data_IF_800943027477
#
_entry.id   IF_800943027477
#
_cell.length_a   1.000
_cell.length_b   1.000
_cell.length_c   1.000
_cell.angle_alpha   90.00
_cell.angle_beta   90.00
_cell.angle_gamma   90.00
#
_symmetry.space_group_name_H-M   'P 1'
#
loop_
_entity.id
_entity.type
_entity.pdbx_description
1 polymer ?
#
# COMPACT_ATOMS: atom_id res chain seq x y z
N UNK A 1 16.04 0.65 -1.98
CA UNK A 1 16.61 0.87 -0.37
C UNK A 1 15.04 0.12 0.18
N UNK A 2 14.70 -0.24 0.90
CA UNK A 2 13.64 -0.35 1.92
C UNK A 2 13.43 -0.04 3.03
N UNK A 3 12.21 1.18 3.47
CA UNK A 3 12.17 1.39 4.31
C UNK A 3 10.77 1.09 5.64
N UNK A 4 11.20 0.89 6.82
CA UNK A 4 10.82 0.69 8.09
C UNK A 4 9.79 1.27 8.72
N UNK A 5 8.61 0.87 8.75
CA UNK A 5 7.59 1.27 9.31
C UNK A 5 7.03 0.62 10.10
N UNK A 6 6.29 1.17 11.37
CA UNK A 6 5.24 0.59 12.53
C UNK A 6 4.35 1.26 12.29
N UNK A 7 2.80 -0.14 12.35
CA UNK A 7 1.97 0.04 12.12
C UNK A 7 0.72 -0.53 13.17
N UNK A 8 -0.03 0.54 13.25
CA UNK A 8 -1.58 -0.55 13.73
C UNK A 8 -2.69 -1.10 12.32
N UNK A 9 -2.71 -2.17 13.09
CA UNK A 9 -4.25 -2.96 11.95
C UNK A 9 -5.28 -3.20 13.45
N UNK A 10 -6.16 -2.47 12.42
CA UNK A 10 -7.98 -3.01 13.17
C UNK A 10 -8.35 -3.29 12.46
N UNK A 11 -9.24 -4.53 12.53
CA UNK A 11 -10.31 -4.73 11.22
C UNK A 11 -11.05 -5.92 11.65
N UNK A 12 -12.45 -6.46 10.69
CA UNK A 12 -13.12 -7.60 10.70
C UNK A 12 -12.84 -8.31 9.64
N UNK A 13 -13.07 -9.74 9.47
CA UNK A 13 -12.98 -10.16 8.05
C UNK A 13 -13.75 -9.71 7.01
N UNK A 14 -14.25 -8.54 7.10
CA UNK A 14 -14.68 -7.77 5.71
C UNK A 14 -14.28 -6.06 5.96
N UNK A 15 -13.85 -5.18 7.12
CA UNK A 15 -13.29 -4.43 6.60
C UNK A 15 -11.83 -4.16 7.41
N UNK A 16 -10.71 -3.77 7.01
CA UNK A 16 -9.35 -3.74 7.57
C UNK A 16 -8.66 -2.17 7.70
N UNK A 17 -8.02 -1.67 8.69
CA UNK A 17 -7.70 -0.18 8.68
C UNK A 17 -6.24 -0.63 9.10
N UNK A 18 -5.02 -0.14 8.44
CA UNK A 18 -3.76 0.56 8.80
C UNK A 18 -3.77 1.16 8.93
N UNK A 19 -2.90 2.10 9.53
CA UNK A 19 -2.40 3.49 10.13
C UNK A 19 -1.11 3.35 10.32
N UNK A 20 -0.13 3.87 10.15
CA UNK A 20 1.30 3.93 10.63
C UNK A 20 2.45 4.94 10.41
N UNK A 21 3.43 5.06 10.40
CA UNK A 21 4.60 5.90 10.59
C UNK A 21 6.30 5.38 10.07
N UNK A 22 6.52 5.81 8.84
CA UNK A 22 7.42 5.41 8.69
C UNK A 22 8.33 6.52 8.99
N UNK A 23 9.81 6.07 9.43
CA UNK A 23 10.82 6.86 9.62
C UNK A 23 12.31 6.43 8.95
N UNK A 24 12.75 7.68 8.04
CA UNK A 24 13.28 7.51 7.48
C UNK A 24 14.52 9.10 8.24
N UNK A 25 15.48 8.37 8.84
CA UNK A 25 16.10 9.19 9.39
C UNK A 25 15.66 10.27 10.61
N UNK A 26 15.53 11.64 9.64
CA UNK A 26 14.54 12.98 10.84
C UNK A 26 13.14 12.88 10.26
N UNK A 27 13.01 12.26 9.13
CA UNK A 27 11.74 12.55 8.72
C UNK A 27 10.76 11.48 8.82
N UNK A 28 9.26 11.66 9.17
CA UNK A 28 8.58 10.67 9.44
C UNK A 28 7.48 11.00 8.51
N UNK A 29 6.82 9.91 7.79
CA UNK A 29 5.92 9.97 6.77
C UNK A 29 4.81 8.67 7.22
N UNK A 30 3.61 9.64 7.44
CA UNK A 30 2.40 8.82 7.75
C UNK A 30 1.75 8.20 6.72
N UNK A 31 1.03 7.11 6.91
CA UNK A 31 0.35 6.56 5.95
C UNK A 31 -0.70 5.80 6.63
N UNK A 32 -1.74 5.50 5.62
CA UNK A 32 -3.06 4.88 5.91
C UNK A 32 -3.85 4.21 4.84
N UNK A 33 -4.27 3.14 5.33
CA UNK A 33 -4.83 1.59 4.56
C UNK A 33 -6.32 1.48 4.56
N UNK A 34 -7.28 1.78 4.26
CA UNK A 34 -8.55 1.38 4.28
C UNK A 34 -8.81 0.01 3.25
N UNK A 35 -9.34 -0.80 3.47
CA UNK A 35 -9.60 -2.06 2.49
C UNK A 35 -11.18 -2.83 2.99
N UNK A 36 -11.62 -2.85 2.22
CA UNK A 36 -13.17 -3.30 2.22
C UNK A 36 -13.19 -4.52 1.78
N UNK A 37 -13.14 -6.24 1.65
CA UNK A 37 -13.22 -7.00 1.58
C UNK A 37 -14.61 -7.31 0.46
N UNK A 38 -15.08 -7.52 -0.52
CA UNK A 38 -16.22 -8.19 -1.47
C UNK A 38 -15.83 -9.68 -1.33
N UNK A 39 -16.81 -9.90 -1.91
CA UNK A 39 -17.11 -11.45 -2.84
C UNK A 39 -16.11 -12.04 -3.36
N UNK A 40 -15.39 -13.21 -4.39
CA UNK A 40 -14.78 -13.68 -4.69
C UNK A 40 -13.05 -12.59 -4.93
N UNK A 41 -12.85 -12.50 -3.51
CA UNK A 41 -11.11 -12.53 -3.05
C UNK A 41 -10.98 -10.47 -3.71
N UNK A 42 -12.22 -9.68 -3.94
CA UNK A 42 -12.14 -8.50 -4.21
C UNK A 42 -12.05 -7.79 -3.39
N UNK A 43 -11.04 -6.81 -3.45
CA UNK A 43 -10.99 -5.96 -2.38
C UNK A 43 -11.02 -4.00 -3.03
N UNK A 44 -11.98 -3.20 -2.68
CA UNK A 44 -11.34 -1.73 -2.81
C UNK A 44 -10.68 -1.28 -1.43
N UNK A 45 -10.80 0.15 -1.50
CA UNK A 45 -9.60 0.95 -0.57
C UNK A 45 -9.42 1.95 -1.12
N UNK A 46 -8.54 2.55 -0.05
CA UNK A 46 -7.99 3.77 -0.31
C UNK A 46 -6.96 3.83 1.05
N UNK A 47 -5.52 4.48 0.00
CA UNK A 47 -4.32 4.82 0.23
C UNK A 47 -3.95 6.22 0.74
N UNK A 48 -3.69 6.59 1.82
CA UNK A 48 -2.97 7.63 1.83
C UNK A 48 -1.25 8.22 2.60
N UNK A 49 -0.61 8.83 2.47
CA UNK A 49 0.13 9.19 2.37
C UNK A 49 1.35 9.75 1.40
N UNK A 50 0.59 9.33 0.22
CA UNK A 50 0.86 9.83 -1.42
C UNK A 50 0.58 11.71 -0.80
N UNK A 51 2.18 12.19 -1.60
CA UNK A 51 1.78 14.12 -1.54
C UNK A 51 0.68 14.13 -2.61
N UNK A 52 0.41 13.29 -3.42
CA UNK A 52 -1.24 13.36 -4.64
C UNK A 52 -2.27 13.94 -3.67
N UNK A 53 -2.72 13.32 -2.47
CA UNK A 53 -3.54 13.16 -1.84
C UNK A 53 -4.15 11.25 -1.79
N UNK A 54 -5.45 11.48 -1.46
CA UNK A 54 -5.51 10.01 -1.55
C UNK A 54 -6.14 9.18 -2.07
N UNK A 55 -5.04 8.18 -2.74
CA UNK A 55 -5.52 7.25 -3.60
C UNK A 55 -6.49 6.25 -3.50
N UNK A 56 -7.06 5.68 -4.79
CA UNK A 56 -8.19 4.31 -4.64
C UNK A 56 -7.30 3.39 -5.19
N UNK A 57 -7.95 2.34 -4.33
CA UNK A 57 -7.53 1.15 -4.36
C UNK A 57 -8.65 -0.17 -4.65
N UNK A 58 -7.96 -1.05 -6.05
CA UNK A 58 -8.83 -1.72 -6.37
C UNK A 58 -8.47 -3.03 -6.45
N UNK A 59 -8.48 -4.15 -6.64
CA UNK A 59 -7.52 -5.19 -6.81
C UNK A 59 -8.37 -6.81 -5.91
N UNK A 60 -7.50 -7.29 -5.78
CA UNK A 60 -7.75 -8.59 -4.97
C UNK A 60 -6.70 -9.78 -3.87
N UNK A 61 -7.47 -10.71 -3.29
CA UNK A 61 -6.13 -11.41 -2.54
C UNK A 61 -5.83 -12.80 -3.39
N UNK A 62 -4.73 -12.88 -3.33
CA UNK A 62 -3.88 -14.36 -3.85
C UNK A 62 -3.01 -14.81 -2.60
N UNK A 63 -3.72 -15.71 -2.41
CA UNK A 63 -2.64 -16.14 -1.24
C UNK A 63 -2.35 -15.44 0.10
N UNK A 64 -1.06 -15.34 0.23
CA UNK A 64 -0.15 -14.18 0.83
C UNK A 64 0.02 -13.09 0.59
N UNK A 65 -0.76 -12.82 -0.60
CA UNK A 65 -0.68 -11.20 -1.07
C UNK A 65 -1.90 -10.61 -1.12
N UNK A 66 -2.36 -9.57 -1.55
CA UNK A 66 -2.97 -8.47 -1.81
C UNK A 66 -2.40 -7.06 -3.01
N UNK A 67 -2.71 -8.11 -4.09
CA UNK A 67 -2.66 -7.30 -5.46
C UNK A 67 -3.49 -6.28 -5.51
N UNK A 68 -3.00 -4.98 -6.48
CA UNK A 68 -3.70 -4.04 -5.97
C UNK A 68 -3.43 -2.86 -7.14
N UNK A 69 -4.43 -2.37 -7.99
CA UNK A 69 -4.76 -1.63 -8.78
C UNK A 69 -4.26 -0.39 -8.14
N UNK A 70 -3.59 1.23 -8.38
CA UNK A 70 -3.80 2.24 -7.66
C UNK A 70 -4.16 3.14 -8.63
N UNK A 71 -4.73 4.32 -8.22
CA UNK A 71 -5.37 5.18 -9.23
C UNK A 71 -5.35 6.52 -7.90
N UNK A 72 -4.05 7.35 -8.49
CA UNK A 72 -3.82 8.60 -7.50
C UNK A 72 -3.94 9.67 -7.66
N UNK A 73 -4.55 10.30 -6.52
CA UNK A 73 -5.11 11.87 -6.43
C UNK A 73 -4.38 12.83 -8.00
N UNK A 74 -3.50 12.87 -7.82
CA UNK A 74 -2.81 13.86 -8.96
C UNK A 74 -1.93 12.43 -9.98
N UNK A 75 -1.41 13.17 -11.13
CA UNK A 75 -0.43 12.51 -11.59
C UNK A 75 0.81 12.45 -10.55
N UNK A 76 1.38 10.94 -10.52
CA UNK A 76 2.73 11.08 -10.51
C UNK A 76 3.53 9.60 -11.23
N UNK A 77 4.76 10.36 -11.61
CA UNK A 77 5.76 9.95 -12.99
C UNK A 77 4.70 9.79 -14.56
N UNK A 78 3.85 10.71 -14.20
CA UNK A 78 3.11 10.97 -15.83
C UNK A 78 1.84 10.41 -15.81
N UNK A 79 1.97 9.71 -15.16
CA UNK A 79 -0.14 8.76 -14.97
C UNK A 79 -0.38 9.11 -13.79
N UNK A 80 -1.66 8.22 -13.47
CA UNK A 80 -2.49 8.07 -11.99
C UNK A 80 -2.55 6.62 -11.60
N UNK A 81 -1.62 5.50 -12.52
CA UNK A 81 -1.68 4.05 -12.74
C UNK A 81 -0.61 3.76 -11.95
N UNK A 82 -0.82 2.70 -11.09
CA UNK A 82 0.20 1.97 -10.26
C UNK A 82 -0.03 0.52 -9.79
N UNK A 83 0.80 -0.05 -9.74
CA UNK A 83 0.57 -1.47 -9.06
C UNK A 83 0.78 -1.66 -7.56
N UNK A 84 0.16 -1.88 -6.55
CA UNK A 84 0.70 -2.09 -5.70
C UNK A 84 0.78 -3.44 -4.77
N UNK A 85 1.58 -4.10 -4.65
CA UNK A 85 1.26 -5.40 -3.81
C UNK A 85 1.99 -5.51 -2.67
N UNK A 86 1.14 -5.68 -1.60
CA UNK A 86 1.46 -6.15 -0.27
C UNK A 86 1.45 -7.17 0.22
N UNK A 87 2.52 -8.12 0.49
CA UNK A 87 2.96 -9.32 1.02
C UNK A 87 2.91 -9.52 1.95
N UNK A 88 2.50 -10.41 2.89
CA UNK A 88 2.90 -10.94 4.32
C UNK A 88 3.59 -11.61 4.18
N UNK A 89 5.04 -11.64 5.12
CA UNK A 89 6.57 -11.85 5.49
C UNK A 89 6.21 -12.56 6.40
N UNK A 90 5.44 -12.40 7.78
CA UNK A 90 5.40 -12.95 8.84
C UNK A 90 4.04 -12.79 9.80
N UNK A 91 3.88 -13.35 10.74
CA UNK A 91 2.64 -13.25 11.56
C UNK A 91 2.27 -12.06 11.55
N UNK A 92 3.35 -11.11 12.28
CA UNK A 92 2.86 -9.78 12.11
C UNK A 92 3.99 -8.51 11.16
N UNK A 93 4.45 -8.82 10.14
CA UNK A 93 4.89 -8.56 9.24
C UNK A 93 4.77 -8.71 7.73
N UNK A 94 4.67 -7.36 7.30
CA UNK A 94 4.43 -7.83 5.36
C UNK A 94 5.53 -6.36 4.31
N UNK A 95 5.31 -6.70 3.72
CA UNK A 95 6.59 -5.58 2.84
C UNK A 95 5.15 -5.38 1.62
N UNK A 96 5.19 -4.05 1.51
CA UNK A 96 4.41 -3.10 0.52
C UNK A 96 5.47 -2.92 -0.81
N UNK A 97 5.24 -2.94 -1.99
CA UNK A 97 6.17 -2.85 -3.44
C UNK A 97 4.75 -2.16 -4.13
N UNK A 98 5.44 -0.99 -4.50
CA UNK A 98 4.60 -0.05 -5.37
C UNK A 98 5.84 -0.51 -6.73
N UNK A 99 4.73 -0.74 -7.89
CA UNK A 99 5.42 -1.04 -9.19
C UNK A 99 4.75 0.39 -9.87
N UNK A 100 5.77 0.98 -10.74
CA UNK A 100 4.72 2.11 -11.43
C UNK A 100 5.86 2.31 -12.76
N UNK A 101 5.73 3.42 -14.00
CA UNK A 101 6.34 3.91 -14.86
C UNK A 101 6.86 5.01 -14.61
N UNK A 102 8.32 4.62 -14.78
CA UNK A 102 9.02 6.20 -14.84
C UNK A 102 9.64 6.23 -16.12
N UNK A 103 9.74 7.20 -16.48
CA UNK A 103 10.34 7.67 -18.17
C UNK A 103 9.49 6.66 -19.66
N UNK A 104 8.53 6.14 -19.10
CA UNK A 104 8.04 5.12 -19.82
C UNK A 104 8.55 3.74 -19.40
N UNK A 105 9.05 3.57 -18.35
CA UNK A 105 9.70 2.10 -18.18
C UNK A 105 8.94 1.97 -16.71
N UNK A 106 8.40 0.13 -16.68
CA UNK A 106 8.39 -0.36 -15.53
C UNK A 106 9.38 -0.13 -14.27
N UNK A 107 8.83 0.19 -13.28
CA UNK A 107 10.06 0.36 -12.02
C UNK A 107 9.46 0.01 -10.89
N UNK A 108 9.67 -0.67 -10.11
CA UNK A 108 9.63 -0.49 -8.79
C UNK A 108 10.20 0.80 -7.81
N UNK A 109 8.72 1.74 -7.43
CA UNK A 109 9.35 3.03 -6.86
C UNK A 109 9.17 3.62 -5.56
N UNK A 110 8.76 2.47 -4.61
CA UNK A 110 8.64 2.35 -3.54
C UNK A 110 8.53 0.64 -2.95
N UNK A 111 9.34 0.76 -2.17
CA UNK A 111 9.14 -0.21 -1.44
C UNK A 111 9.35 -0.28 0.31
N UNK A 112 8.33 -0.65 0.91
CA UNK A 112 8.24 -0.68 2.49
C UNK A 112 8.28 -1.97 3.57
N UNK A 113 8.97 -2.09 4.48
CA UNK A 113 8.91 -3.88 5.25
C UNK A 113 7.81 -3.13 6.68
N UNK A 114 6.60 -3.41 6.87
CA UNK A 114 5.83 -3.18 7.98
C UNK A 114 6.18 -3.77 9.33
N UNK A 115 5.76 -3.78 9.96
CA UNK A 115 6.24 -4.49 11.69
C UNK A 115 4.76 -4.43 12.13
N UNK A 116 3.80 -5.04 12.40
CA UNK A 116 2.56 -4.68 13.45
C UNK A 116 2.98 -4.42 14.81
N UNK A 117 2.63 -3.48 15.80
CA UNK A 117 2.69 -3.20 16.64
C UNK A 117 1.53 -3.98 17.44
#
# INVERSE_FOLDING_TARGET
>A
MTAGCLVSVNGTSRNTTMNGTCRFLLFHQSLGLTLAKAANDRVTGTYTGAKTGPAQLSGTVRGDKLVLNVNWGAPVNGDRIAQMVITRTGENSFEQTVIDKVDGKTRTTSRFSFKRK
#
